data_IF_327977184354
#
_entry.id   IF_327977184354
#
_cell.length_a   1.000
_cell.length_b   1.000
_cell.length_c   1.000
_cell.angle_alpha   90.00
_cell.angle_beta   90.00
_cell.angle_gamma   90.00
#
_symmetry.space_group_name_H-M   'P 1'
#
loop_
_entity.id
_entity.type
_entity.pdbx_description
1 polymer ?
#
# COMPACT_ATOMS: atom_id res chain seq x y z
N UNK A 1 -0.58 28.59 0.44
CA UNK A 1 0.49 28.66 -0.81
C UNK A 1 1.21 27.42 -0.39
N UNK A 2 1.26 26.39 0.14
CA UNK A 2 2.05 25.48 0.57
C UNK A 2 3.56 25.27 -0.30
N UNK A 3 4.17 25.85 0.41
CA UNK A 3 5.84 25.91 -0.32
C UNK A 3 6.46 24.51 -0.07
N UNK A 4 7.86 24.20 -0.99
CA UNK A 4 8.52 23.02 -0.54
C UNK A 4 8.72 22.74 1.01
N UNK A 5 9.28 23.82 1.70
CA UNK A 5 9.69 24.43 2.78
C UNK A 5 8.85 23.28 3.58
N UNK A 6 7.69 23.67 4.02
CA UNK A 6 5.86 23.55 4.42
C UNK A 6 5.88 21.80 4.47
N UNK A 7 5.96 21.43 3.30
CA UNK A 7 5.48 20.16 2.79
C UNK A 7 7.09 19.20 3.32
N UNK A 8 8.22 19.87 3.98
CA UNK A 8 9.48 18.70 3.77
C UNK A 8 8.64 19.45 5.73
N UNK A 9 8.84 20.09 6.01
CA UNK A 9 8.57 20.79 7.65
C UNK A 9 7.41 19.64 8.01
N UNK A 10 6.44 19.53 7.25
CA UNK A 10 5.28 18.48 7.52
C UNK A 10 5.54 17.08 7.80
N UNK A 11 6.55 16.34 7.12
CA UNK A 11 7.23 15.66 6.79
C UNK A 11 8.03 15.02 8.22
N UNK A 12 8.55 16.04 8.48
CA UNK A 12 9.33 16.02 9.58
C UNK A 12 8.94 16.08 10.66
N UNK A 13 8.04 17.03 11.01
CA UNK A 13 7.18 17.12 12.10
C UNK A 13 6.43 15.90 11.96
N UNK A 14 5.84 15.33 11.32
CA UNK A 14 5.03 13.86 11.36
C UNK A 14 6.17 12.58 11.79
N UNK A 15 7.56 12.42 11.13
CA UNK A 15 8.75 11.52 11.71
C UNK A 15 8.77 12.33 13.32
N UNK A 16 9.10 13.50 13.24
CA UNK A 16 9.52 14.04 14.90
C UNK A 16 8.48 13.50 16.06
N UNK A 17 7.38 13.89 15.81
CA UNK A 17 6.16 13.13 16.18
C UNK A 17 5.67 12.01 16.61
N UNK A 18 6.28 11.00 14.93
CA UNK A 18 6.91 9.33 15.39
C UNK A 18 7.71 8.92 16.40
N UNK A 19 8.99 9.84 16.14
CA UNK A 19 10.04 9.03 16.75
C UNK A 19 10.48 9.88 18.11
N UNK A 20 9.77 10.81 18.35
CA UNK A 20 9.96 11.41 20.11
C UNK A 20 8.88 10.87 20.96
N UNK A 21 8.03 10.34 20.48
CA UNK A 21 7.30 9.27 21.25
C UNK A 21 7.70 7.78 22.45
N UNK A 22 8.50 7.21 21.33
CA UNK A 22 9.52 5.98 21.86
C UNK A 22 10.40 5.79 22.57
N UNK A 23 11.28 6.85 23.34
CA UNK A 23 12.48 6.89 23.67
C UNK A 23 13.22 6.09 23.61
N UNK A 24 13.77 6.15 22.31
CA UNK A 24 15.37 4.86 21.65
C UNK A 24 16.35 5.63 21.86
N UNK A 25 17.29 5.66 22.42
CA UNK A 25 18.48 5.34 22.85
C UNK A 25 19.24 4.76 22.32
N UNK A 26 20.32 5.53 21.10
CA UNK A 26 21.15 4.91 20.04
C UNK A 26 22.43 4.29 20.43
N UNK A 27 23.06 2.69 20.94
CA UNK A 27 23.79 1.95 20.47
C UNK A 27 22.95 0.96 20.57
N UNK A 28 23.94 0.12 18.82
CA UNK A 28 25.20 -0.18 18.87
C UNK A 28 25.55 -0.76 17.73
N UNK A 29 26.89 -1.04 17.19
CA UNK A 29 27.65 -0.90 16.05
C UNK A 29 27.35 -2.07 15.56
N UNK A 30 27.10 -3.15 14.32
CA UNK A 30 27.56 -3.90 13.26
C UNK A 30 27.07 -4.06 12.02
N UNK A 31 27.84 -3.55 11.03
CA UNK A 31 27.55 -3.32 9.65
C UNK A 31 27.91 -4.19 8.72
N UNK A 32 27.48 -4.63 8.09
CA UNK A 32 28.57 -5.50 6.76
C UNK A 32 28.66 -6.70 6.66
N UNK A 33 28.03 -7.73 6.31
CA UNK A 33 28.26 -8.09 4.18
C UNK A 33 27.06 -8.91 4.04
N UNK A 34 26.63 -8.29 2.89
CA UNK A 34 25.95 -8.54 1.77
C UNK A 34 26.61 -8.80 0.60
N UNK A 35 26.63 -10.08 0.35
CA UNK A 35 27.56 -10.60 -0.99
C UNK A 35 26.58 -9.89 -2.11
N UNK A 36 28.06 -9.06 -3.19
CA UNK A 36 28.10 -8.53 -4.23
C UNK A 36 28.29 -9.02 -5.67
N UNK A 37 28.54 -10.21 -5.33
CA UNK A 37 28.85 -11.20 -6.49
C UNK A 37 27.51 -12.24 -7.16
N UNK A 38 26.20 -11.95 -7.26
CA UNK A 38 25.49 -13.02 -7.92
C UNK A 38 24.63 -11.98 -8.76
N UNK A 39 25.27 -12.17 -10.04
CA UNK A 39 24.82 -11.90 -11.24
C UNK A 39 23.12 -11.85 -11.94
N UNK A 40 22.79 -10.30 -11.74
CA UNK A 40 21.05 -10.28 -11.28
C UNK A 40 20.69 -11.76 -12.96
N UNK A 41 19.92 -12.96 -12.37
CA UNK A 41 18.94 -13.11 -12.95
C UNK A 41 17.89 -12.75 -12.51
N UNK A 42 17.22 -11.74 -13.97
CA UNK A 42 16.98 -11.06 -13.82
C UNK A 42 15.49 -11.68 -13.24
N UNK A 43 14.24 -11.12 -12.83
CA UNK A 43 12.95 -11.34 -12.62
C UNK A 43 12.58 -12.00 -14.17
N UNK A 44 11.40 -12.63 -13.92
CA UNK A 44 10.27 -11.92 -15.08
C UNK A 44 9.83 -11.03 -14.69
N UNK A 45 9.32 -9.47 -15.27
CA UNK A 45 9.38 -8.65 -15.53
C UNK A 45 7.72 -9.14 -16.22
N UNK A 46 6.52 -8.72 -15.28
CA UNK A 46 5.53 -9.81 -16.02
C UNK A 46 4.93 -8.23 -16.95
N UNK A 47 5.25 -8.27 -18.07
CA UNK A 47 5.66 -7.12 -18.98
C UNK A 47 3.67 -6.86 -19.23
N UNK A 48 2.88 -8.14 -18.72
CA UNK A 48 1.28 -8.25 -18.92
C UNK A 48 0.97 -7.63 -17.36
N UNK A 49 1.41 -8.03 -16.77
CA UNK A 49 0.88 -7.43 -15.62
C UNK A 49 -0.29 -6.06 -15.22
N UNK A 50 0.41 -4.60 -15.94
CA UNK A 50 -0.23 -3.72 -16.66
C UNK A 50 -1.34 -3.72 -17.25
N UNK A 51 -1.24 -4.43 -18.68
CA UNK A 51 -2.08 -4.49 -19.63
C UNK A 51 -3.47 -5.11 -19.05
N UNK A 52 -3.16 -6.63 -18.14
CA UNK A 52 -4.22 -7.25 -17.04
C UNK A 52 -5.17 -6.44 -16.41
N UNK A 53 -4.22 -5.16 -15.63
CA UNK A 53 -4.97 -4.18 -15.02
C UNK A 53 -5.50 -3.03 -15.59
N UNK A 54 -5.32 -3.18 -16.84
CA UNK A 54 -6.31 -1.68 -17.57
C UNK A 54 -6.98 -2.68 -18.02
N UNK A 55 -6.83 -3.99 -18.62
CA UNK A 55 -8.53 -5.08 -19.15
C UNK A 55 -9.63 -5.00 -18.64
N UNK A 56 -9.09 -4.67 -16.37
CA UNK A 56 -10.20 -5.46 -16.02
C UNK A 56 -10.88 -3.70 -15.74
N UNK A 57 -10.52 -2.68 -15.62
CA UNK A 57 -10.53 -1.43 -15.72
C UNK A 57 -11.70 -0.78 -17.06
N UNK A 58 -11.23 -1.64 -17.89
CA UNK A 58 -11.81 -1.42 -19.17
C UNK A 58 -13.25 -1.87 -18.94
N UNK A 59 -13.91 -2.71 -18.52
CA UNK A 59 -14.75 -3.58 -18.06
C UNK A 59 -15.74 -2.57 -17.25
N UNK A 60 -15.41 -2.05 -16.86
CA UNK A 60 -16.42 -0.96 -15.42
C UNK A 60 -16.94 0.02 -16.44
N UNK A 61 -18.06 0.57 -16.54
CA UNK A 61 -18.52 1.91 -17.18
C UNK A 61 -18.44 3.05 -16.46
N UNK A 62 -18.02 3.01 -15.32
CA UNK A 62 -18.46 4.24 -14.22
C UNK A 62 -16.27 4.22 -14.09
N UNK A 63 -15.42 4.43 -14.67
CA UNK A 63 -14.27 4.60 -14.54
C UNK A 63 -13.77 5.76 -14.16
N UNK A 64 -14.10 6.70 -13.66
CA UNK A 64 -13.62 7.92 -13.30
C UNK A 64 -12.60 7.73 -11.70
N UNK A 65 -11.49 8.20 -12.17
CA UNK A 65 -10.87 8.56 -11.54
C UNK A 65 -10.96 10.07 -10.74
N UNK A 66 -12.05 9.82 -9.99
CA UNK A 66 -12.44 11.45 -8.75
C UNK A 66 -11.92 10.53 -7.39
N UNK A 67 -11.22 11.36 -7.05
CA UNK A 67 -10.46 11.42 -5.31
C UNK A 67 -11.90 12.03 -4.76
N UNK A 68 -12.99 11.50 -4.70
CA UNK A 68 -14.08 11.38 -3.90
C UNK A 68 -14.14 9.83 -3.00
N UNK A 69 -14.49 10.12 -1.81
CA UNK A 69 -15.08 8.79 -1.29
C UNK A 69 -16.09 8.57 -1.70
N UNK A 70 -16.24 7.19 -2.05
CA UNK A 70 -17.28 6.29 -3.00
C UNK A 70 -18.62 5.84 -1.91
N UNK A 71 -18.83 5.92 -0.85
CA UNK A 71 -19.08 5.73 0.45
C UNK A 71 -20.61 6.83 0.84
N UNK A 72 -19.73 7.72 0.23
CA UNK A 72 -20.74 9.26 0.87
C UNK A 72 -20.08 10.20 -0.25
N UNK A 73 -19.60 10.11 -1.32
CA UNK A 73 -19.04 11.54 -2.06
C UNK A 73 -18.74 12.53 -2.19
N UNK A 74 -18.17 12.44 -0.71
CA UNK A 74 -17.36 13.83 0.24
C UNK A 74 -15.93 13.46 -0.35
N UNK A 75 -15.09 14.62 -0.52
CA UNK A 75 -13.48 14.92 -0.89
C UNK A 75 -13.00 13.94 0.40
N UNK A 76 -11.81 13.69 -0.24
CA UNK A 76 -11.12 12.63 0.61
C UNK A 76 -9.81 13.64 1.13
N UNK A 77 -9.89 13.72 2.20
CA UNK A 77 -8.78 14.54 3.46
C UNK A 77 -7.03 13.91 3.27
N UNK A 78 -6.59 14.69 2.65
CA UNK A 78 -5.17 14.61 1.88
C UNK A 78 -4.03 14.33 3.41
N UNK A 79 -4.26 15.16 4.21
CA UNK A 79 -3.89 15.01 5.54
C UNK A 79 -3.87 13.15 6.03
N UNK A 80 -4.81 12.86 5.94
CA UNK A 80 -5.46 11.34 6.60
C UNK A 80 -4.74 10.43 5.31
N UNK A 81 -5.09 10.58 4.54
CA UNK A 81 -4.71 9.92 3.49
C UNK A 81 -3.15 9.42 3.57
N UNK A 82 -1.91 10.44 3.71
CA UNK A 82 -1.18 10.77 3.32
C UNK A 82 -0.72 9.96 5.02
N UNK A 83 -0.99 10.53 6.23
CA UNK A 83 -0.91 10.76 7.56
C UNK A 83 -1.16 8.70 7.28
N UNK A 84 -2.09 8.08 7.14
CA UNK A 84 -2.24 6.79 6.69
C UNK A 84 -1.09 6.06 6.02
N UNK A 85 -0.82 6.43 4.91
CA UNK A 85 0.21 5.89 3.79
C UNK A 85 1.86 5.77 5.18
N UNK A 86 2.23 6.67 5.61
CA UNK A 86 3.17 6.93 6.22
C UNK A 86 3.38 5.65 7.58
N UNK A 87 1.57 5.60 8.10
CA UNK A 87 1.87 4.86 9.30
C UNK A 87 1.64 3.28 9.31
N UNK A 88 1.35 3.16 7.85
CA UNK A 88 0.96 1.97 7.34
C UNK A 88 2.10 1.35 6.76
N UNK A 89 3.13 2.27 5.65
CA UNK A 89 4.29 2.24 5.38
C UNK A 89 5.91 1.25 6.42
N UNK A 90 5.31 1.90 7.84
CA UNK A 90 6.63 1.59 8.73
C UNK A 90 6.02 0.59 9.60
N UNK A 91 4.74 -0.18 10.28
CA UNK A 91 4.32 -0.70 11.50
C UNK A 91 4.04 0.33 12.37
N UNK A 92 3.80 1.83 11.85
CA UNK A 92 4.25 2.45 13.19
C UNK A 92 2.51 2.28 14.21
N UNK A 93 2.51 2.17 15.51
CA UNK A 93 1.49 1.51 16.51
C UNK A 93 0.95 2.66 16.99
N UNK A 94 0.77 4.16 16.59
CA UNK A 94 0.02 5.56 16.55
C UNK A 94 -1.50 5.00 16.25
N UNK A 95 -2.06 6.16 17.07
CA UNK A 95 -3.35 6.29 16.81
C UNK A 95 -3.61 6.40 15.31
N UNK A 96 -4.75 5.58 14.88
CA UNK A 96 -4.87 6.06 13.10
C UNK A 96 -6.13 7.07 12.79
N UNK A 97 -5.83 7.96 12.05
CA UNK A 97 -7.42 9.18 11.97
C UNK A 97 -8.24 8.62 11.10
N UNK A 98 -9.39 8.28 11.73
CA UNK A 98 -10.27 7.79 11.00
C UNK A 98 -11.40 8.46 10.06
N UNK A 99 -11.17 9.54 9.63
CA UNK A 99 -12.24 10.48 8.96
C UNK A 99 -12.07 10.47 7.25
N UNK A 100 -11.47 9.52 7.34
CA UNK A 100 -11.40 9.33 5.04
C UNK A 100 -11.23 7.98 4.86
N UNK A 101 -11.91 7.16 5.90
CA UNK A 101 -11.40 5.66 5.58
C UNK A 101 -13.02 4.81 5.05
N UNK A 102 -12.87 4.16 4.06
CA UNK A 102 -13.90 3.23 3.65
C UNK A 102 -14.71 2.49 5.04
N UNK A 103 -16.46 2.54 4.62
CA UNK A 103 -16.90 1.92 5.78
C UNK A 103 -16.24 0.20 6.28
N UNK A 104 -16.63 0.01 7.11
CA UNK A 104 -15.90 -1.83 7.18
C UNK A 104 -16.33 -2.31 6.64
N UNK A 105 -18.04 -2.84 6.66
CA UNK A 105 -18.56 -3.56 6.29
C UNK A 105 -18.18 -3.94 4.49
N UNK A 106 -17.60 -2.84 3.76
CA UNK A 106 -16.72 -2.67 2.45
C UNK A 106 -15.36 -3.74 2.29
N UNK A 107 -14.91 -3.10 3.64
CA UNK A 107 -13.02 -3.85 3.94
C UNK A 107 -13.34 -5.22 4.34
N UNK A 108 -14.47 -5.97 5.36
CA UNK A 108 -14.71 -7.07 5.53
C UNK A 108 -15.85 -7.81 4.20
N UNK A 109 -16.23 -7.29 3.24
CA UNK A 109 -16.80 -7.72 2.18
C UNK A 109 -15.82 -7.84 1.00
N UNK A 110 -14.40 -7.59 1.10
CA UNK A 110 -13.66 -7.72 0.07
C UNK A 110 -12.75 -8.75 0.91
N UNK A 111 -12.60 -8.71 2.26
CA UNK A 111 -11.40 -9.84 3.23
C UNK A 111 -12.33 -11.09 2.80
N UNK A 112 -13.59 -11.36 2.97
CA UNK A 112 -14.67 -12.09 3.04
C UNK A 112 -14.34 -13.33 1.57
N UNK A 113 -14.16 -11.99 0.76
CA UNK A 113 -14.06 -12.89 -0.61
C UNK A 113 -12.93 -13.20 -1.73
N UNK A 114 -11.73 -12.76 -0.65
CA UNK A 114 -10.19 -13.31 -0.27
C UNK A 114 -10.54 -14.67 0.22
N UNK A 115 -11.11 -14.90 1.37
CA UNK A 115 -10.97 -15.89 2.22
C UNK A 115 -11.70 -16.92 1.63
N UNK A 116 -12.51 -16.83 1.12
CA UNK A 116 -13.14 -17.74 0.41
C UNK A 116 -13.16 -18.33 -1.10
N UNK A 117 -12.26 -17.78 -1.47
CA UNK A 117 -11.73 -18.16 -3.02
C UNK A 117 -11.17 -19.20 -2.78
N UNK A 118 -11.92 -20.28 -3.71
CA UNK A 118 -11.13 -22.06 -4.02
C UNK A 118 -9.35 -22.00 -4.39
N UNK A 119 -9.11 -20.46 -5.26
CA UNK A 119 -7.59 -21.06 -5.74
C UNK A 119 -7.06 -19.06 -5.33
N UNK A 120 -5.73 -18.80 -5.05
CA UNK A 120 -4.74 -17.89 -5.01
C UNK A 120 -5.39 -16.85 -5.98
N UNK A 121 -5.70 -15.81 -5.64
CA UNK A 121 -6.14 -14.46 -6.56
C UNK A 121 -4.73 -13.95 -7.07
N UNK A 122 -5.11 -13.67 -8.42
CA UNK A 122 -4.23 -12.99 -9.03
C UNK A 122 -4.49 -11.09 -8.91
N UNK A 123 -4.32 -10.06 -9.03
CA UNK A 123 -3.62 -9.12 -8.51
C UNK A 123 -4.79 -8.33 -9.86
N UNK A 124 -5.46 -8.83 -11.14
CA UNK A 124 -6.14 -8.64 -11.93
C UNK A 124 -7.45 -8.66 -11.25
N UNK A 125 -8.15 -10.51 -10.38
CA UNK A 125 -8.81 -10.25 -9.98
C UNK A 125 -9.25 -9.85 -8.52
N UNK A 126 -8.48 -9.53 -7.79
CA UNK A 126 -8.59 -8.44 -6.44
C UNK A 126 -8.68 -7.51 -7.05
N UNK A 127 -8.44 -6.66 -7.79
CA UNK A 127 -9.05 -5.56 -8.36
C UNK A 127 -10.34 -5.56 -8.92
N UNK A 128 -10.98 -5.91 -10.00
CA UNK A 128 -12.05 -6.33 -10.35
C UNK A 128 -13.34 -6.62 -9.00
N UNK A 129 -12.49 -7.32 -7.89
CA UNK A 129 -13.57 -7.36 -6.86
C UNK A 129 -13.66 -6.04 -6.10
N UNK A 130 -12.69 -5.43 -5.97
CA UNK A 130 -12.89 -3.78 -5.31
C UNK A 130 -13.22 -2.96 -6.33
N UNK A 131 -13.42 -3.06 -7.65
CA UNK A 131 -14.11 -2.25 -7.99
C UNK A 131 -15.36 -2.51 -8.08
N UNK A 132 -15.82 -3.64 -8.03
CA UNK A 132 -17.26 -4.11 -7.97
C UNK A 132 -17.69 -3.13 -6.15
N UNK A 133 -16.74 -3.13 -5.40
CA UNK A 133 -17.13 -2.82 -4.06
C UNK A 133 -17.67 -1.17 -4.25
N UNK A 134 -16.09 -1.08 -4.45
CA UNK A 134 -16.15 0.78 -4.98
C UNK A 134 -17.03 1.23 -5.93
N UNK A 135 -18.03 0.46 -6.68
CA UNK A 135 -18.85 0.75 -7.99
C UNK A 135 -18.57 1.83 -8.80
N UNK A 136 -17.14 0.92 -9.29
CA UNK A 136 -15.94 1.50 -10.18
C UNK A 136 -15.15 2.39 -10.21
N UNK A 137 -15.08 3.44 -8.94
CA UNK A 137 -14.34 4.46 -8.20
C UNK A 137 -13.28 3.97 -7.96
N UNK A 138 -11.95 4.17 -8.83
CA UNK A 138 -10.98 3.49 -9.08
C UNK A 138 -9.59 3.88 -7.38
N UNK A 139 -10.50 5.27 -7.01
CA UNK A 139 -9.33 5.58 -5.65
C UNK A 139 -10.62 4.86 -4.49
N UNK A 140 -11.01 4.72 -4.63
CA UNK A 140 -12.11 3.93 -3.61
C UNK A 140 -11.77 2.57 -3.54
N UNK A 141 -11.58 1.96 -4.87
CA UNK A 141 -11.17 0.05 -4.64
C UNK A 141 -9.68 0.23 -4.69
N UNK A 142 -9.16 1.05 -4.47
CA UNK A 142 -7.26 1.02 -4.24
C UNK A 142 -7.41 1.46 -2.67
N UNK A 143 -8.41 2.12 -2.07
CA UNK A 143 -7.96 2.24 -0.94
C UNK A 143 -8.66 1.33 0.12
N UNK A 144 -9.99 0.86 -0.23
CA UNK A 144 -10.56 -0.40 0.52
C UNK A 144 -9.31 -1.66 0.64
N UNK A 145 -8.59 -1.86 -0.96
CA UNK A 145 -7.70 -2.92 -1.00
C UNK A 145 -6.42 -2.13 -0.26
N UNK A 146 -5.93 -1.34 -0.35
CA UNK A 146 -4.74 -1.15 0.79
C UNK A 146 -5.19 -1.78 2.30
N UNK A 147 -6.34 -0.88 2.53
CA UNK A 147 -6.72 -1.54 4.05
C UNK A 147 -7.06 -2.83 4.45
N UNK A 148 -7.75 -3.40 3.64
CA UNK A 148 -7.70 -4.70 3.57
C UNK A 148 -6.62 -5.81 3.62
N UNK A 149 -5.91 -5.32 2.67
CA UNK A 149 -4.30 -6.09 2.89
C UNK A 149 -3.48 -5.97 3.60
N UNK A 150 -3.53 -4.80 4.42
CA UNK A 150 -3.25 -4.02 5.37
C UNK A 150 -3.26 -5.00 6.67
N UNK A 151 -4.59 -5.11 7.37
CA UNK A 151 -5.08 -6.10 8.15
C UNK A 151 -5.10 -7.60 7.80
N UNK A 152 -4.37 -8.02 6.52
CA UNK A 152 -4.70 -9.12 6.46
C UNK A 152 -2.74 -10.01 6.35
N UNK A 153 -2.12 -8.77 6.69
CA UNK A 153 -0.57 -8.62 6.47
C UNK A 153 0.25 -8.58 7.79
N UNK A 154 -0.32 -7.82 8.36
CA UNK A 154 -0.13 -6.99 9.75
C UNK A 154 -0.42 -7.40 11.07
N UNK A 155 -0.20 -9.22 11.15
CA UNK A 155 -0.56 -9.57 12.55
C UNK A 155 -1.98 -9.21 12.91
N UNK A 156 -3.09 -8.80 12.00
CA UNK A 156 -4.42 -8.47 11.88
C UNK A 156 -4.68 -7.02 12.76
N UNK A 157 -3.71 -6.02 11.82
CA UNK A 157 -4.15 -4.61 12.36
C UNK A 157 -5.36 -4.37 12.15
N UNK A 158 -6.38 -4.17 13.46
CA UNK A 158 -8.10 -3.85 14.11
C UNK A 158 -7.89 -2.71 14.13
N UNK A 159 -6.81 -1.87 14.38
CA UNK A 159 -6.86 -0.31 15.44
C UNK A 159 -7.91 0.63 14.33
N UNK A 160 -8.01 0.61 13.28
CA UNK A 160 -8.97 1.06 12.45
C UNK A 160 -10.43 0.31 12.00
N UNK A 161 -10.48 -0.67 12.46
CA UNK A 161 -11.67 -2.36 11.86
C UNK A 161 -11.75 -2.59 13.22
N UNK A 162 -11.60 -2.60 14.19
CA UNK A 162 -11.96 -3.35 15.57
C UNK A 162 -12.89 -4.35 15.49
N UNK A 163 -14.22 -3.95 14.70
CA UNK A 163 -15.30 -5.04 14.63
C UNK A 163 -15.30 -5.95 12.84
N UNK A 164 -14.10 -6.14 12.79
CA UNK A 164 -13.54 -7.24 11.73
C UNK A 164 -13.31 -8.33 11.90
N UNK A 165 -14.05 -9.25 12.27
CA UNK A 165 -13.35 -10.72 13.24
C UNK A 165 -12.38 -11.30 11.68
N UNK A 166 -10.84 -11.04 12.45
CA UNK A 166 -9.87 -11.32 11.43
C UNK A 166 -8.82 -12.04 12.50
N UNK A 167 -8.91 -13.17 12.35
CA UNK A 167 -7.89 -13.74 13.37
C UNK A 167 -6.48 -14.62 12.57
N UNK A 168 -5.33 -15.05 13.88
CA UNK A 168 -4.23 -15.89 13.08
C UNK A 168 -4.86 -17.09 12.05
N UNK A 169 -5.71 -17.46 12.20
CA UNK A 169 -6.19 -18.50 11.32
C UNK A 169 -6.91 -18.07 10.02
N UNK A 170 -7.19 -16.40 9.93
CA UNK A 170 -7.72 -16.34 8.39
C UNK A 170 -6.36 -15.60 8.16
N UNK A 171 -5.31 -15.19 8.78
CA UNK A 171 -3.86 -14.74 8.49
C UNK A 171 -3.48 -15.67 7.87
N UNK A 172 -3.35 -16.84 8.04
CA UNK A 172 -2.53 -17.64 7.07
C UNK A 172 -2.96 -18.45 6.07
N UNK A 173 -4.98 -18.17 6.40
CA UNK A 173 -5.31 -18.91 4.64
C UNK A 173 -5.09 -17.48 3.48
N UNK A 174 -5.31 -15.99 4.53
CA UNK A 174 -5.27 -14.84 3.30
C UNK A 174 -3.45 -15.23 2.91
N UNK A 175 -2.74 -15.22 3.13
CA UNK A 175 -1.42 -15.49 2.83
C UNK A 175 -1.54 -16.51 1.57
N UNK A 176 -2.02 -17.29 2.16
CA UNK A 176 -1.87 -18.84 0.63
C UNK A 176 -2.89 -18.16 -0.13
N UNK A 177 -3.77 -16.72 -0.42
CA UNK A 177 -4.37 -16.47 -1.19
C UNK A 177 -3.78 -15.25 -2.16
N UNK A 178 -2.55 -14.77 -1.64
CA UNK A 178 -1.61 -13.63 -2.18
C UNK A 178 -1.38 -14.08 -3.38
N UNK A 179 -1.46 -13.54 -4.25
CA UNK A 179 -0.32 -13.16 -5.47
C UNK A 179 1.45 -13.04 -4.89
N UNK A 180 2.00 -13.89 -5.59
CA UNK A 180 3.63 -13.73 -5.77
C UNK A 180 4.17 -12.64 -5.87
N UNK A 181 5.28 -11.95 -5.69
CA UNK A 181 6.09 -11.15 -6.44
C UNK A 181 6.87 -11.70 -6.42
N UNK A 182 7.89 -12.37 -6.03
CA UNK A 182 9.49 -12.96 -5.89
C UNK A 182 9.71 -13.40 -6.79
N UNK A 183 10.97 -13.29 -6.79
CA UNK A 183 11.83 -14.68 -7.57
C UNK A 183 12.49 -15.32 -6.78
N UNK A 184 12.24 -16.51 -7.09
CA UNK A 184 12.79 -17.91 -7.02
C UNK A 184 13.65 -17.33 -5.66
N UNK A 185 13.43 -17.78 -4.36
CA UNK A 185 13.71 -18.83 -3.58
C UNK A 185 12.86 -19.12 -2.46
N UNK A 186 12.29 -20.46 -1.95
CA UNK A 186 11.65 -20.96 -1.34
C UNK A 186 11.36 -20.94 0.22
N UNK A 187 12.13 -20.21 0.63
CA UNK A 187 12.31 -19.76 2.36
C UNK A 187 11.96 -18.64 2.60
N UNK A 188 11.82 -17.32 1.91
CA UNK A 188 11.63 -15.71 2.38
C UNK A 188 10.55 -15.44 2.08
N UNK A 189 10.00 -15.76 1.27
CA UNK A 189 8.20 -15.02 0.64
C UNK A 189 7.10 -14.73 1.16
N UNK A 190 6.84 -13.71 1.59
CA UNK A 190 6.05 -13.02 2.42
C UNK A 190 5.01 -12.60 1.26
N UNK A 191 4.19 -13.44 1.03
CA UNK A 191 3.32 -13.00 -0.12
C UNK A 191 1.73 -11.84 0.59
N UNK A 192 1.81 -12.08 1.51
CA UNK A 192 0.79 -11.37 2.36
C UNK A 192 1.45 -9.77 2.49
N UNK A 193 2.72 -9.51 2.82
CA UNK A 193 3.43 -8.22 2.63
C UNK A 193 3.48 -7.94 1.52
N UNK A 194 4.31 -8.68 0.45
CA UNK A 194 4.15 -8.02 -0.92
C UNK A 194 2.97 -7.85 -1.40
N UNK A 195 1.69 -8.21 -1.35
CA UNK A 195 0.44 -7.83 -2.06
C UNK A 195 0.41 -6.42 -1.14
N UNK A 196 0.69 -6.57 0.06
CA UNK A 196 0.44 -5.25 1.02
C UNK A 196 0.63 -4.11 0.10
N UNK A 197 2.39 -4.24 0.25
CA UNK A 197 3.32 -3.45 -0.43
C UNK A 197 2.58 -2.80 -1.79
N UNK A 198 2.25 -3.82 -2.84
CA UNK A 198 1.86 -3.81 -4.17
C UNK A 198 0.50 -2.50 -3.82
N UNK A 199 -0.73 -2.90 -3.30
CA UNK A 199 -1.74 -2.24 -2.63
C UNK A 199 -1.79 -0.85 -1.97
N UNK A 200 -0.79 -1.07 -1.47
CA UNK A 200 -0.15 0.10 -0.42
C UNK A 200 0.34 1.57 -1.77
N UNK A 201 0.96 0.95 -2.78
CA UNK A 201 2.32 1.89 -3.50
C UNK A 201 0.90 2.23 -4.63
N UNK A 202 0.30 1.26 -5.02
CA UNK A 202 -1.29 1.51 -6.11
C UNK A 202 -1.43 2.31 -5.62
N UNK A 203 -2.40 2.51 -4.74
CA UNK A 203 -3.34 3.57 -4.03
C UNK A 203 -2.36 4.91 -3.57
N UNK A 204 -1.25 4.73 -3.31
CA UNK A 204 -0.63 6.24 -2.83
C UNK A 204 -0.44 6.74 -4.44
N UNK A 205 -0.18 6.02 -5.11
CA UNK A 205 0.15 6.66 -6.98
C UNK A 205 -1.28 6.85 -7.65
N UNK A 206 -2.40 6.47 -7.19
CA UNK A 206 -3.48 6.64 -7.83
C UNK A 206 -4.45 7.60 -7.08
N UNK A 207 -4.43 7.20 -5.82
CA UNK A 207 -5.37 8.21 -4.97
C UNK A 207 -4.57 9.70 -4.62
N UNK A 208 -3.45 10.00 -4.34
CA UNK A 208 -2.92 11.10 -4.59
C UNK A 208 -2.30 11.58 -5.51
N UNK A 209 -1.84 10.91 -6.31
CA UNK A 209 -2.00 11.70 -7.69
C UNK A 209 -2.74 12.00 -7.95
N UNK A 210 -4.22 11.43 -8.00
CA UNK A 210 -5.75 11.86 -8.11
C UNK A 210 -5.61 13.91 -8.20
N UNK A 211 -5.35 14.04 -6.74
CA UNK A 211 -5.53 14.59 -5.81
C UNK A 211 -4.95 15.97 -6.49
N UNK A 212 -5.85 16.90 -6.45
CA UNK A 212 -5.64 18.54 -7.29
C UNK A 212 -4.28 18.99 -6.45
N UNK A 213 -3.98 19.00 -5.25
CA UNK A 213 -3.38 19.31 -3.98
C UNK A 213 -1.81 19.21 -4.62
N UNK A 214 -1.01 20.12 -4.36
CA UNK A 214 0.30 20.10 -4.19
C UNK A 214 1.35 19.65 -3.55
N UNK A 215 0.96 19.60 -2.15
CA UNK A 215 1.26 18.96 -0.93
C UNK A 215 0.96 17.35 -1.44
N UNK A 216 0.24 16.54 -1.85
CA UNK A 216 0.14 15.58 -2.65
C UNK A 216 0.72 14.74 -3.18
N UNK A 217 1.03 15.87 -4.37
CA UNK A 217 1.94 15.41 -4.99
C UNK A 217 3.65 15.61 -4.94
N UNK A 218 3.85 16.41 -4.28
CA UNK A 218 5.24 16.33 -3.63
C UNK A 218 4.97 15.46 -2.60
N UNK A 219 4.49 14.92 -1.60
CA UNK A 219 4.14 13.85 -1.06
C UNK A 219 4.69 12.07 -1.66
N UNK A 220 4.19 12.27 -2.74
CA UNK A 220 3.88 11.10 -3.97
C UNK A 220 5.40 11.24 -4.04
N UNK A 221 6.09 12.57 -4.92
CA UNK A 221 6.96 12.54 -5.36
C UNK A 221 8.59 12.10 -4.25
N UNK A 222 8.40 12.49 -2.97
CA UNK A 222 9.72 12.04 -2.09
C UNK A 222 8.71 11.00 -1.67
N UNK A 223 7.76 9.98 -1.69
CA UNK A 223 7.59 8.88 -1.37
C UNK A 223 8.40 8.24 -2.21
N UNK A 224 8.00 8.23 -3.45
CA UNK A 224 8.40 7.34 -4.62
C UNK A 224 9.60 7.82 -5.45
N UNK A 225 10.57 8.71 -4.60
CA UNK A 225 12.30 9.80 -4.79
C UNK A 225 13.00 8.75 -3.64
N UNK A 226 12.34 8.75 -2.59
CA UNK A 226 13.22 8.16 -1.31
C UNK A 226 12.55 7.52 -0.27
N UNK A 227 11.83 6.32 -0.83
CA UNK A 227 10.75 5.70 -0.09
C UNK A 227 11.81 4.28 0.45
N UNK A 228 12.55 4.26 -0.08
CA UNK A 228 13.96 3.38 -0.06
C UNK A 228 14.33 3.94 1.05
N UNK A 229 15.29 4.53 1.26
CA UNK A 229 16.06 5.64 2.20
C UNK A 229 14.92 5.76 3.83
N UNK A 230 13.95 6.35 3.29
CA UNK A 230 12.90 5.99 4.93
C UNK A 230 12.39 5.28 5.60
N UNK A 231 12.26 3.73 4.74
CA UNK A 231 12.35 2.64 4.81
C UNK A 231 13.71 1.91 5.54
N UNK A 232 14.76 2.30 5.15
CA UNK A 232 15.49 1.95 5.61
C UNK A 232 16.48 2.55 7.17
N UNK A 233 16.22 3.80 7.01
CA UNK A 233 16.28 4.70 8.22
C UNK A 233 15.63 4.23 9.30
N UNK A 234 14.45 3.68 8.77
CA UNK A 234 13.13 3.51 9.94
C UNK A 234 13.70 2.18 10.86
N UNK A 235 13.45 1.60 9.70
CA UNK A 235 14.44 -0.40 9.62
C UNK A 235 15.59 0.34 10.78
N UNK A 236 16.57 0.96 10.50
CA UNK A 236 17.96 1.00 11.61
C UNK A 236 17.76 1.54 12.65
N UNK A 237 16.45 2.13 12.98
CA UNK A 237 16.07 2.48 14.40
C UNK A 237 15.30 1.50 14.90
N UNK A 238 14.73 0.52 14.15
CA UNK A 238 14.28 -0.85 15.36
C UNK A 238 14.81 -2.14 15.19
N UNK A 239 15.95 -1.73 15.28
CA UNK A 239 17.10 -3.50 15.09
C UNK A 239 16.47 -5.10 14.62
N UNK A 240 15.54 -5.13 13.85
CA UNK A 240 14.39 -5.77 13.52
C UNK A 240 15.35 -6.64 12.02
N UNK A 241 16.26 -7.70 11.75
CA UNK A 241 16.32 -8.06 10.10
C UNK A 241 14.87 -8.34 9.81
N UNK A 242 14.19 -7.93 8.79
CA UNK A 242 13.49 -8.69 7.83
C UNK A 242 14.03 -9.28 6.61
N UNK A 243 13.57 -10.35 6.29
CA UNK A 243 14.81 -11.18 5.55
C UNK A 243 14.27 -11.07 3.87
N UNK A 244 12.66 -10.50 4.09
CA UNK A 244 12.21 -10.42 2.62
C UNK A 244 12.03 -8.76 1.87
N UNK A 245 12.62 -8.95 0.96
CA UNK A 245 12.65 -7.91 0.07
C UNK A 245 11.34 -7.67 -0.61
N UNK A 246 10.15 -6.49 -0.30
CA UNK A 246 9.43 -5.90 -0.91
C UNK A 246 9.38 -5.02 -1.69
N UNK A 247 10.38 -4.58 -2.26
CA UNK A 247 10.90 -3.84 -3.43
C UNK A 247 9.96 -4.13 -4.97
N UNK A 248 10.04 -6.00 -5.35
CA UNK A 248 9.52 -5.78 -6.53
C UNK A 248 8.28 -5.29 -6.51
N UNK A 249 7.30 -5.85 -5.46
CA UNK A 249 5.74 -5.79 -5.14
C UNK A 249 5.70 -4.46 -5.01
N UNK A 250 6.09 -3.50 -4.75
CA UNK A 250 6.19 -1.93 -4.49
C UNK A 250 6.78 -1.77 -5.71
N UNK A 251 7.32 -1.43 -6.02
CA UNK A 251 7.58 -1.04 -7.92
C UNK A 251 6.24 -1.17 -8.35
N UNK A 252 5.88 -2.65 -8.76
CA UNK A 252 4.69 -2.77 -9.42
C UNK A 252 3.60 -2.02 -9.16
N UNK A 253 3.34 -1.95 -7.96
CA UNK A 253 2.19 -1.24 -7.34
C UNK A 253 2.06 0.35 -7.78
N UNK A 254 3.18 0.51 -7.43
CA UNK A 254 3.83 2.42 -8.35
C UNK A 254 3.60 2.34 -9.76
N UNK A 255 3.99 1.07 -10.59
CA UNK A 255 4.18 1.79 -11.60
C UNK A 255 2.72 1.01 -12.77
N UNK A 256 1.64 0.01 -11.95
CA UNK A 256 0.65 0.02 -11.89
C UNK A 256 -0.72 1.45 -11.77
N UNK A 257 -0.22 2.04 -10.75
CA UNK A 257 -0.89 2.72 -10.19
C UNK A 257 -0.84 4.07 -11.03
N UNK A 258 0.61 4.61 -11.40
CA UNK A 258 0.85 5.59 -12.50
C UNK A 258 -0.01 5.34 -13.37
N UNK A 259 0.52 4.32 -14.18
CA UNK A 259 -0.36 3.91 -15.77
C UNK A 259 -1.50 3.50 -15.66
N UNK A 260 -2.74 3.59 -14.56
CA UNK A 260 -4.08 3.61 -14.42
C UNK A 260 -4.24 5.11 -14.36
N UNK A 261 -3.70 5.69 -13.19
CA UNK A 261 -4.06 7.43 -13.44
C UNK A 261 -3.66 7.48 -14.55
N UNK A 262 -2.70 7.91 -15.65
CA UNK A 262 -2.60 8.47 -16.82
C UNK A 262 -3.73 7.78 -17.31
N UNK A 263 -3.57 6.56 -17.58
CA UNK A 263 -5.17 5.69 -18.70
C UNK A 263 -6.57 6.27 -18.40
N UNK A 264 -6.27 6.81 -17.01
CA UNK A 264 -7.91 7.15 -16.89
C UNK A 264 -8.10 9.08 -17.02
N UNK A 265 -7.03 9.64 -17.27
CA UNK A 265 -7.08 10.94 -17.01
C UNK A 265 -6.70 11.50 -18.32
N UNK A 266 -6.39 10.80 -19.76
CA UNK A 266 -6.38 11.00 -20.95
C UNK A 266 -7.54 10.72 -21.56
N UNK A 267 -8.97 10.79 -20.93
CA UNK A 267 -9.53 10.41 -21.48
C UNK A 267 -10.87 11.27 -20.75
#
# INVERSE_FOLDING_TARGET
>A
MCSKKEALLLLEKSATSLFRGNGFTAQDKSRETYDNNKSPLQPPYNEELFPQVIEVIERFPSRYIKPVQYWDNQPYNPHVLIASTIQFFDDHNGPVISDSHPPSCDIQRYMEYVLQSPRPLTVPKQLEQLLIIAKGNICGASHVGYLAHRIGARAADSRLYPDIPFGLSDTSFWTNKMTHFDECDSSASDPAGDAYYFWTQFHASVTLGALPDKISQVYVNILFGNGLKIMTAARNAVNKPITSSHFVASMYGRECGKGTLSFCSEQ
#
